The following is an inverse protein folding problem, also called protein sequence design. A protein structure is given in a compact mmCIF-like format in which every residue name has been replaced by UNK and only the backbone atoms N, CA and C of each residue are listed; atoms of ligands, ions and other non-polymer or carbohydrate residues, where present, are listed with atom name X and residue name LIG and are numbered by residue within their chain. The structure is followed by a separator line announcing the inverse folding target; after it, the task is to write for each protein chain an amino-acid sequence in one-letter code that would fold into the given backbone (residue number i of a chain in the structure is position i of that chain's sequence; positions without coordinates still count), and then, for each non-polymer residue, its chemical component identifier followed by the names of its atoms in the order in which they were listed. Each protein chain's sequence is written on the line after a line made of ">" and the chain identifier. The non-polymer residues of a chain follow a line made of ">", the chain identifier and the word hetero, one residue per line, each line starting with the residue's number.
data_IF_022989687913
#
_entry.id   IF_022989687913
#
_cell.length_a   1.000
_cell.length_b   1.000
_cell.length_c   1.000
_cell.angle_alpha   90.00
_cell.angle_beta   90.00
_cell.angle_gamma   90.00
#
_symmetry.space_group_name_H-M   'P 1'
#
loop_
_entity.id
_entity.type
_entity.pdbx_description
1 polymer ?
#
# COMPACT_ATOMS: atom_id res chain seq x y z
N UNK A 1 -7.17 0.76 -12.32
CA UNK A 1 -6.29 0.01 -11.43
C UNK A 1 -5.09 -0.33 -11.70
N UNK A 2 -4.26 0.68 -12.01
CA UNK A 2 -2.35 0.94 -12.26
C UNK A 2 -2.15 1.44 -11.33
N UNK A 3 -2.67 2.08 -10.25
CA UNK A 3 -1.83 2.65 -9.27
C UNK A 3 -1.05 1.75 -8.66
N UNK A 4 -1.43 0.73 -8.10
CA UNK A 4 -1.03 -0.64 -6.64
C UNK A 4 0.49 -0.97 -7.57
N UNK A 5 0.26 -1.15 -8.95
CA UNK A 5 1.62 -1.85 -10.21
C UNK A 5 2.37 -0.97 -9.75
N UNK A 6 2.15 0.53 -10.02
CA UNK A 6 3.18 1.79 -10.48
C UNK A 6 3.65 1.83 -8.90
N UNK A 7 3.10 1.78 -8.00
CA UNK A 7 3.90 1.44 -6.52
C UNK A 7 4.52 0.35 -5.99
N UNK A 8 4.69 -0.40 -6.61
CA UNK A 8 5.47 -1.70 -6.70
C UNK A 8 6.98 -1.32 -7.16
N UNK A 9 7.26 -0.24 -7.97
CA UNK A 9 8.33 0.01 -8.52
C UNK A 9 8.49 0.99 -8.40
N UNK A 10 8.28 2.12 -6.74
CA UNK A 10 8.81 2.99 -6.26
C UNK A 10 10.15 2.68 -5.62
N UNK A 11 10.97 3.53 -5.99
CA UNK A 11 12.51 3.28 -5.07
C UNK A 11 12.00 3.01 -3.52
N UNK A 12 13.02 1.69 -3.16
CA UNK A 12 12.86 1.23 -1.77
C UNK A 12 11.39 0.80 -1.13
N UNK A 13 10.51 0.93 -1.86
CA UNK A 13 9.64 0.16 -1.67
C UNK A 13 9.61 -1.49 -1.73
N UNK A 14 9.16 -2.04 -0.38
CA UNK A 14 9.75 -3.35 0.02
C UNK A 14 8.71 -4.25 -0.69
N UNK A 15 7.05 -3.85 -0.38
CA UNK A 15 5.97 -4.55 -0.82
C UNK A 15 4.94 -2.96 -1.12
N UNK A 16 4.22 -3.50 -1.87
CA UNK A 16 2.45 -3.35 -1.42
C UNK A 16 1.50 -4.29 -2.02
N UNK A 17 0.81 -4.32 -1.29
CA UNK A 17 -0.41 -5.49 -1.40
C UNK A 17 -1.57 -5.04 -1.11
N UNK A 18 -2.81 -5.39 -1.43
CA UNK A 18 -4.61 -5.43 -1.48
C UNK A 18 -4.58 -6.52 -0.80
N UNK A 19 -5.16 -6.71 0.81
CA UNK A 19 -5.60 -7.97 1.23
C UNK A 19 -6.86 -7.78 1.33
N UNK A 20 -7.72 -8.73 1.30
CA UNK A 20 -8.97 -8.47 1.47
C UNK A 20 -9.04 -8.79 3.18
N UNK A 21 -9.97 -8.41 4.16
CA UNK A 21 -10.59 -8.30 5.55
C UNK A 21 -11.56 -9.03 5.65
N UNK A 22 -11.25 -10.39 6.20
CA UNK A 22 -12.40 -11.23 6.17
C UNK A 22 -13.70 -10.65 6.92
N UNK A 23 -13.17 -10.46 8.15
CA UNK A 23 -14.12 -9.84 9.39
C UNK A 23 -14.67 -8.09 8.70
N UNK A 24 -14.44 -7.92 7.77
CA UNK A 24 -14.79 -6.46 6.72
C UNK A 24 -14.78 -6.33 5.49
N UNK A 25 -15.70 -7.37 4.94
CA UNK A 25 -16.13 -7.50 3.91
C UNK A 25 -16.12 -6.34 2.86
N UNK A 26 -16.40 -5.06 3.21
CA UNK A 26 -16.40 -4.07 2.77
C UNK A 26 -15.39 -3.32 3.00
N UNK A 27 -14.29 -3.90 3.09
CA UNK A 27 -13.00 -3.33 3.13
C UNK A 27 -11.65 -4.41 2.62
N UNK A 28 -10.75 -3.22 2.17
CA UNK A 28 -9.74 -3.93 2.06
C UNK A 28 -8.39 -3.63 2.72
N UNK A 29 -7.26 -4.38 3.26
CA UNK A 29 -6.12 -3.88 3.94
C UNK A 29 -5.22 -3.23 3.00
N UNK A 30 -4.81 -2.28 2.34
CA UNK A 30 -3.63 -1.54 1.87
C UNK A 30 -2.76 -2.11 2.79
N UNK A 31 -1.37 -2.85 2.65
CA UNK A 31 -0.15 -3.28 3.30
C UNK A 31 0.89 -2.55 2.33
N UNK A 32 2.14 -1.49 3.26
CA UNK A 32 2.86 -1.28 2.55
C UNK A 32 3.94 -1.28 3.34
N UNK A 33 5.02 -1.05 2.53
CA UNK A 33 6.52 -1.32 3.62
C UNK A 33 7.37 -0.69 2.54
N UNK A 34 8.16 0.00 3.06
CA UNK A 34 9.36 0.63 2.62
C UNK A 34 10.68 0.85 3.69
N UNK A 35 11.56 0.89 2.82
CA UNK A 35 13.06 1.22 3.86
C UNK A 35 13.23 1.83 5.10
N UNK A 36 12.29 3.01 4.73
CA UNK A 36 12.48 4.25 5.45
C UNK A 36 11.54 5.65 5.21
N UNK A 37 11.24 6.12 6.58
CA UNK A 37 10.06 7.24 6.43
C UNK A 37 10.29 7.98 4.94
N UNK A 38 11.74 8.39 4.35
CA UNK A 38 11.60 9.58 3.54
C UNK A 38 11.37 8.61 2.29
N UNK A 39 11.98 7.06 2.23
CA UNK A 39 10.96 6.23 0.63
C UNK A 39 9.54 6.53 0.90
N UNK A 40 8.68 6.33 2.30
CA UNK A 40 7.24 6.50 1.91
C UNK A 40 6.37 7.68 1.62
N UNK A 41 7.39 8.97 2.46
CA UNK A 41 6.95 10.60 1.52
C UNK A 41 7.60 10.72 0.50
N UNK A 42 8.74 9.96 -0.33
CA UNK A 42 8.46 9.93 -1.65
C UNK A 42 7.57 9.37 -2.47
N UNK A 43 7.18 8.49 -1.87
CA UNK A 43 5.94 7.76 -3.01
C UNK A 43 4.37 8.14 -2.68
N UNK A 44 3.92 9.14 -1.21
CA UNK A 44 3.37 9.36 -1.01
C UNK A 44 3.06 11.09 -2.03
N UNK A 45 4.08 11.10 -2.51
CA UNK A 45 3.89 12.65 -3.45
C UNK A 45 4.41 12.28 -4.82
N UNK A 46 4.39 11.10 -5.56
CA UNK A 46 4.15 10.51 -6.32
C UNK A 46 3.08 10.72 -7.81
N UNK A 47 2.81 11.01 -9.06
CA UNK A 47 1.98 11.28 -9.20
C UNK A 47 0.53 10.22 -9.59
N UNK A 48 1.13 9.12 -9.14
CA UNK A 48 -0.09 7.84 -9.67
C UNK A 48 -0.90 8.07 -7.64
N UNK A 49 0.06 8.55 -6.72
CA UNK A 49 -0.50 8.40 -5.00
C UNK A 49 -1.43 9.82 -5.31
N UNK A 50 -1.24 11.07 -5.64
CA UNK A 50 -1.77 12.15 -6.14
C UNK A 50 -3.11 11.86 -6.85
N UNK A 51 -3.23 10.94 -7.61
CA UNK A 51 -4.33 10.69 -8.49
C UNK A 51 -5.10 9.71 -7.60
N UNK A 52 -4.30 9.08 -6.54
CA UNK A 52 -5.62 8.18 -5.43
C UNK A 52 -6.20 8.99 -4.65
N UNK A 53 -5.25 9.96 -4.21
CA UNK A 53 -5.82 11.23 -3.19
C UNK A 53 -6.79 12.14 -3.92
N UNK A 54 -7.24 11.77 -5.44
CA UNK A 54 -8.70 12.53 -6.00
C UNK A 54 -9.39 12.10 -5.55
N UNK A 55 -9.63 10.54 -5.51
CA UNK A 55 -11.12 9.84 -5.18
C UNK A 55 -11.13 9.56 -3.31
N UNK A 56 -9.95 9.87 -2.81
CA UNK A 56 -9.40 10.05 -1.51
C UNK A 56 -10.40 9.49 -0.21
N UNK A 57 -11.75 10.34 -0.55
CA UNK A 57 -12.81 10.42 0.49
C UNK A 57 -13.45 9.11 0.46
N UNK A 58 -13.63 8.74 -1.01
CA UNK A 58 -14.31 7.82 -1.23
C UNK A 58 -13.04 6.36 -0.75
N UNK A 59 -11.96 6.25 -1.41
CA UNK A 59 -10.71 5.04 -0.99
C UNK A 59 -11.39 5.01 0.41
N UNK A 60 -10.90 5.73 1.60
CA UNK A 60 -10.05 5.89 2.91
C UNK A 60 -11.89 5.09 3.58
N UNK A 61 -13.28 5.65 3.31
CA UNK A 61 -14.61 4.73 3.37
C UNK A 61 -13.86 2.77 3.27
N UNK A 62 -13.19 2.62 2.12
CA UNK A 62 -13.02 1.24 2.19
C UNK A 62 -11.99 0.63 1.98
N UNK A 63 -11.15 1.37 2.53
CA UNK A 63 -8.93 1.13 3.01
C UNK A 63 -9.02 1.30 4.47
N UNK A 64 -8.42 0.30 4.18
CA UNK A 64 -7.84 0.14 5.73
C UNK A 64 -5.97 0.42 5.51
N UNK A 65 -5.30 1.04 5.91
CA UNK A 65 -4.14 1.36 5.74
C UNK A 65 -2.92 1.09 6.42
N UNK A 66 -1.95 0.34 6.41
CA UNK A 66 -1.22 -0.33 7.31
C UNK A 66 0.35 -0.34 6.79
N UNK A 67 1.20 0.47 7.20
CA UNK A 67 2.93 0.88 7.00
C UNK A 67 3.68 0.52 7.43
N UNK A 68 4.82 -0.16 7.31
CA UNK A 68 5.64 -0.40 7.94
C UNK A 68 6.75 0.13 7.31
N UNK A 69 7.68 0.91 8.44
CA UNK A 69 8.94 1.09 8.00
C UNK A 69 10.30 0.29 8.73
N UNK A 70 10.96 -0.43 8.00
CA UNK A 70 12.13 -1.05 8.54
C UNK A 70 12.88 -1.28 6.92
N UNK A 71 14.27 -1.35 7.95
CA UNK A 71 15.34 -1.64 6.90
C UNK A 71 15.73 -2.94 5.99
N UNK A 72 14.20 -3.80 6.66
CA UNK A 72 13.98 -5.38 5.61
C UNK A 72 12.94 -5.87 6.73
N UNK A 73 11.82 -5.92 5.21
CA UNK A 73 10.68 -7.15 6.01
C UNK A 73 10.67 -8.14 5.11
N UNK A 74 10.29 -9.72 5.73
CA UNK A 74 10.43 -10.74 5.62
C UNK A 74 8.78 -10.68 5.13
N UNK A 75 8.79 -10.47 3.80
CA UNK A 75 7.46 -10.63 3.23
C UNK A 75 7.15 -12.38 2.59
N UNK A 76 5.87 -13.05 3.80
CA UNK A 76 5.78 -14.36 3.82
C UNK A 76 4.57 -14.66 2.57
N UNK A 77 4.64 -14.61 1.82
CA UNK A 77 3.31 -14.93 0.61
C UNK A 77 2.93 -16.28 0.77
N UNK A 78 1.73 -15.95 2.37
CA UNK A 78 1.44 -17.32 1.91
C UNK A 78 0.12 -17.46 1.57
N UNK A 79 0.32 -18.38 0.43
CA UNK A 79 -0.65 -19.29 -0.55
C UNK A 79 -1.29 -20.44 0.15
N UNK A 80 -2.67 -19.88 0.93
CA UNK A 80 -3.41 -20.47 1.28
C UNK A 80 -4.24 -21.53 -0.28
N UNK A 81 -3.82 -22.41 -0.14
CA UNK A 81 -4.32 -23.23 -1.14
C UNK A 81 -5.13 -24.11 -0.88
#
# INVERSE_FOLDING_TARGET
>A
MIIWEKSRLDPDCLYIELVPMPDHPDKILLAEAFTSEEAHRRHEDTDHMRALWEVGPTLLSHVVIDNVISASVQHIDERFG
#
